data_IF_832921191660
#
_entry.id   IF_832921191660
#
_cell.length_a   1.000
_cell.length_b   1.000
_cell.length_c   1.000
_cell.angle_alpha   90.00
_cell.angle_beta   90.00
_cell.angle_gamma   90.00
#
_symmetry.space_group_name_H-M   'P 1'
#
loop_
_entity.id
_entity.type
_entity.pdbx_description
1 polymer ?
#
# COMPACT_ATOMS: atom_id res chain seq x y z
N UNK A 1 25.49 8.36 -3.08
CA UNK A 1 24.77 8.98 -2.23
C UNK A 1 25.21 9.49 -1.02
N UNK A 2 24.75 10.57 -0.57
CA UNK A 2 25.28 11.74 0.22
C UNK A 2 24.75 10.96 1.82
N UNK A 3 25.46 11.24 2.77
CA UNK A 3 24.26 10.73 4.17
C UNK A 3 23.59 11.69 4.52
N UNK A 4 23.22 12.63 3.92
CA UNK A 4 22.45 13.70 4.10
C UNK A 4 20.53 12.83 3.46
N UNK A 5 20.74 11.86 2.75
CA UNK A 5 19.80 11.37 2.09
C UNK A 5 18.91 10.36 2.91
N UNK A 6 20.12 9.70 3.09
CA UNK A 6 20.10 8.44 4.28
C UNK A 6 19.66 9.09 5.55
N UNK A 7 19.73 10.39 6.07
CA UNK A 7 19.53 11.04 7.69
C UNK A 7 17.97 11.11 6.93
N UNK A 8 17.50 11.73 5.69
CA UNK A 8 16.47 11.85 5.67
C UNK A 8 15.40 10.87 5.38
N UNK A 9 15.60 9.99 5.15
CA UNK A 9 14.88 8.49 5.38
C UNK A 9 14.88 8.30 6.17
N UNK A 10 15.95 7.70 7.28
CA UNK A 10 15.40 7.35 8.64
C UNK A 10 14.67 8.22 9.42
N UNK A 11 14.68 9.65 9.21
CA UNK A 11 13.72 10.71 9.80
C UNK A 11 12.13 10.28 8.94
N UNK A 12 12.08 10.01 8.14
CA UNK A 12 10.82 9.63 7.56
C UNK A 12 10.34 8.63 7.66
N UNK A 13 10.95 7.53 8.36
CA UNK A 13 10.64 6.28 8.74
C UNK A 13 9.74 6.40 10.59
N UNK A 14 10.51 7.74 11.48
CA UNK A 14 9.78 7.91 12.61
C UNK A 14 8.99 9.25 12.17
N UNK A 15 9.06 9.76 11.19
CA UNK A 15 7.60 10.62 10.76
C UNK A 15 6.37 9.69 10.99
N UNK A 16 6.75 8.54 9.95
CA UNK A 16 5.49 7.98 9.60
C UNK A 16 5.02 6.46 10.32
N UNK A 17 6.12 6.27 11.32
CA UNK A 17 5.80 4.78 11.51
C UNK A 17 4.56 5.37 13.10
N UNK A 18 4.17 6.18 13.19
CA UNK A 18 2.90 6.68 13.98
C UNK A 18 1.73 6.50 13.36
N UNK A 19 1.89 6.56 12.03
CA UNK A 19 0.30 6.64 11.45
C UNK A 19 -0.14 5.74 10.97
N UNK A 20 0.65 4.38 10.75
CA UNK A 20 0.18 3.15 10.73
C UNK A 20 -0.39 2.11 12.20
N UNK A 21 0.77 2.94 13.55
CA UNK A 21 0.36 2.41 14.36
C UNK A 21 -1.44 2.85 15.04
N UNK A 22 -1.40 4.69 14.98
CA UNK A 22 -2.27 5.19 15.58
C UNK A 22 -3.66 4.91 14.64
N UNK A 23 -3.23 5.27 13.78
CA UNK A 23 -4.76 5.29 12.52
C UNK A 23 -5.29 4.08 12.98
N UNK A 24 -4.59 3.05 12.79
CA UNK A 24 -4.95 1.46 12.60
C UNK A 24 -6.13 1.37 14.13
N UNK A 25 -5.86 1.92 15.24
CA UNK A 25 -6.31 1.87 16.73
C UNK A 25 -8.04 2.97 16.60
N UNK A 26 -7.58 4.12 15.86
CA UNK A 26 -8.35 4.93 15.52
C UNK A 26 -9.41 4.00 14.96
N UNK A 27 -9.31 3.67 13.28
CA UNK A 27 -10.12 2.71 12.33
C UNK A 27 -10.53 2.14 12.82
N UNK A 28 -10.50 0.96 14.13
CA UNK A 28 -10.83 0.13 14.80
C UNK A 28 -12.29 0.32 15.70
N UNK A 29 -11.76 1.40 16.10
CA UNK A 29 -12.08 2.27 17.57
C UNK A 29 -13.70 2.68 16.98
N UNK A 30 -13.34 3.36 15.74
CA UNK A 30 -14.37 4.04 15.15
C UNK A 30 -15.02 2.94 14.47
N UNK A 31 -14.81 1.58 14.08
CA UNK A 31 -15.43 0.68 13.55
C UNK A 31 -16.32 0.14 14.33
N UNK A 32 -15.99 -0.42 15.66
CA UNK A 32 -16.38 -1.03 16.75
C UNK A 32 -17.69 -0.23 17.58
N UNK A 33 -17.18 1.14 17.31
CA UNK A 33 -18.90 1.99 17.67
C UNK A 33 -19.67 2.19 16.52
N UNK A 34 -19.20 1.80 15.27
CA UNK A 34 -20.21 2.04 14.29
C UNK A 34 -21.27 0.44 14.52
N UNK A 35 -20.32 -0.50 14.63
CA UNK A 35 -21.43 -1.75 14.98
C UNK A 35 -22.21 -1.76 16.33
N UNK A 36 -21.70 -1.23 17.22
CA UNK A 36 -22.72 -0.83 17.98
C UNK A 36 -23.68 0.27 18.19
N UNK A 37 -23.63 1.05 17.72
CA UNK A 37 -24.38 2.18 17.37
C UNK A 37 -24.98 2.18 16.34
N UNK A 38 -24.40 1.25 15.26
CA UNK A 38 -25.57 0.52 13.94
C UNK A 38 -25.47 1.77 12.67
N UNK A 39 -24.31 2.24 12.73
CA UNK A 39 -24.52 3.73 11.96
C UNK A 39 -23.87 3.44 10.82
N UNK A 40 -24.09 3.61 9.64
CA UNK A 40 -23.40 3.37 8.33
C UNK A 40 -22.53 4.60 8.03
N UNK A 41 -22.91 5.44 8.47
CA UNK A 41 -21.39 6.85 8.39
C UNK A 41 -20.09 6.55 8.71
N UNK A 42 -20.37 6.46 9.72
CA UNK A 42 -19.24 5.72 10.66
C UNK A 42 -18.89 4.70 10.37
N UNK A 43 -19.35 3.60 9.89
CA UNK A 43 -18.67 2.56 9.20
C UNK A 43 -18.06 2.99 7.81
N UNK A 44 -18.74 3.53 7.21
CA UNK A 44 -17.62 4.30 5.85
C UNK A 44 -16.44 4.95 6.28
N UNK A 45 -17.14 5.85 7.39
CA UNK A 45 -15.92 6.76 7.83
C UNK A 45 -14.57 5.90 8.40
N UNK A 46 -15.03 4.82 8.96
CA UNK A 46 -13.86 3.41 9.79
C UNK A 46 -13.09 2.82 8.41
N UNK A 47 -13.59 2.70 6.86
CA UNK A 47 -13.87 1.59 6.41
C UNK A 47 -12.21 2.95 5.23
N UNK A 48 -12.47 3.98 5.12
CA UNK A 48 -12.01 5.28 4.38
C UNK A 48 -10.39 4.88 5.69
N UNK A 49 -10.60 5.36 6.52
CA UNK A 49 -9.50 5.45 7.39
C UNK A 49 -8.74 4.21 7.17
N UNK A 50 -9.15 3.02 7.48
CA UNK A 50 -8.40 1.90 6.87
C UNK A 50 -7.81 1.78 5.77
N UNK A 51 -8.50 1.69 4.80
CA UNK A 51 -7.61 2.36 3.20
C UNK A 51 -7.07 3.46 3.29
N UNK A 52 -6.70 4.17 4.01
CA UNK A 52 -5.55 5.65 4.11
C UNK A 52 -4.37 4.77 4.49
N UNK A 53 -5.05 4.07 5.66
CA UNK A 53 -3.68 3.52 6.62
C UNK A 53 -3.24 2.46 6.08
N UNK A 54 -3.22 1.84 5.11
CA UNK A 54 -2.77 0.68 4.30
C UNK A 54 -1.83 1.52 3.51
N UNK A 55 -2.29 2.47 2.87
CA UNK A 55 -1.40 3.21 1.96
C UNK A 55 -0.43 4.01 2.44
N UNK A 56 -0.47 4.21 3.93
CA UNK A 56 0.56 4.91 4.75
C UNK A 56 1.63 3.59 5.43
N UNK A 57 1.29 2.42 5.44
CA UNK A 57 2.30 1.39 5.84
C UNK A 57 2.88 1.10 4.87
N UNK A 58 2.96 1.35 3.27
CA UNK A 58 4.20 1.17 2.74
C UNK A 58 5.18 2.01 2.93
N UNK A 59 4.80 3.10 2.67
CA UNK A 59 6.25 4.12 2.54
C UNK A 59 6.97 3.50 4.61
N UNK A 60 5.90 3.62 5.07
CA UNK A 60 6.29 3.35 7.06
C UNK A 60 7.41 2.05 6.55
N UNK A 61 6.97 1.19 6.28
CA UNK A 61 8.05 -0.07 5.65
C UNK A 61 9.54 -0.23 4.97
N UNK A 62 9.23 0.82 3.71
CA UNK A 62 10.41 0.47 2.76
C UNK A 62 10.92 1.81 3.63
N UNK A 63 11.00 2.76 4.08
CA UNK A 63 11.94 3.82 4.89
C UNK A 63 12.40 3.05 5.79
N UNK A 64 11.83 2.07 6.61
CA UNK A 64 12.47 1.43 7.86
C UNK A 64 13.79 0.54 7.18
N UNK A 65 13.72 0.20 6.29
CA UNK A 65 15.11 -0.77 5.43
C UNK A 65 15.98 -0.09 5.62
N UNK A 66 15.83 1.65 4.78
CA UNK A 66 16.68 2.81 4.74
C UNK A 66 17.33 2.79 5.97
N UNK A 67 16.24 3.19 7.02
CA UNK A 67 17.05 3.54 8.13
C UNK A 67 18.22 2.62 8.62
N UNK A 68 17.46 1.13 8.93
CA UNK A 68 18.65 0.12 9.08
C UNK A 68 19.88 0.25 9.09
N UNK A 69 20.32 0.79 7.55
CA UNK A 69 21.81 0.84 7.10
C UNK A 69 22.16 1.68 8.03
N UNK A 70 22.17 2.72 8.47
CA UNK A 70 22.17 3.71 9.23
C UNK A 70 22.45 3.66 10.66
N UNK A 71 21.93 2.49 11.25
CA UNK A 71 21.82 2.11 12.68
C UNK A 71 22.50 1.12 12.88
N UNK A 72 22.87 0.38 11.51
CA UNK A 72 23.30 -1.14 11.76
C UNK A 72 24.89 -1.25 12.39
N UNK A 73 25.43 0.30 12.74
CA UNK A 73 26.71 0.21 13.22
C UNK A 73 27.11 0.79 14.62
N UNK A 74 25.52 1.05 15.11
CA UNK A 74 25.48 1.44 16.43
C UNK A 74 25.80 0.85 17.30
N UNK A 75 26.53 0.67 18.67
CA UNK A 75 26.53 0.36 19.15
C UNK A 75 25.73 -0.35 20.35
N UNK A 76 25.31 -1.63 20.83
CA UNK A 76 24.09 -2.40 20.88
C UNK A 76 23.01 -2.57 19.91
N UNK A 77 23.16 -2.29 18.85
CA UNK A 77 22.27 -2.88 17.39
C UNK A 77 22.54 -4.01 17.63
N UNK A 78 22.35 -5.22 17.56
CA UNK A 78 22.25 -6.50 16.84
C UNK A 78 21.72 -6.41 15.95
N UNK A 79 22.10 -7.90 14.48
CA UNK A 79 21.35 -8.45 13.75
C UNK A 79 20.01 -8.74 14.09
N UNK A 80 20.10 -9.58 15.09
CA UNK A 80 18.91 -10.35 15.80
C UNK A 80 17.96 -9.79 16.18
N UNK A 81 17.90 -8.37 17.02
CA UNK A 81 16.89 -7.38 17.22
C UNK A 81 16.21 -6.54 15.90
N UNK A 82 16.92 -5.86 15.20
CA UNK A 82 16.34 -6.08 13.37
C UNK A 82 16.05 -6.70 12.91
N UNK A 83 16.16 -8.07 12.62
CA UNK A 83 15.68 -9.36 11.91
C UNK A 83 14.40 -9.11 12.72
N UNK A 84 14.39 -9.40 13.82
CA UNK A 84 12.77 -9.35 14.80
C UNK A 84 12.10 -8.36 14.65
N UNK A 85 12.59 -7.20 14.47
CA UNK A 85 11.56 -5.71 14.35
C UNK A 85 10.49 -5.68 12.97
N UNK A 86 11.92 -6.29 11.62
CA UNK A 86 11.41 -6.22 10.63
C UNK A 86 10.76 -7.66 10.19
N UNK A 87 10.74 -8.53 10.92
CA UNK A 87 9.95 -9.82 10.82
C UNK A 87 8.60 -9.25 10.89
N UNK A 88 8.61 -8.65 12.37
CA UNK A 88 7.14 -7.93 12.82
C UNK A 88 6.39 -7.05 11.82
N UNK A 89 7.15 -6.31 11.33
CA UNK A 89 7.05 -5.05 10.32
C UNK A 89 6.26 -5.62 9.26
N UNK A 90 6.93 -6.65 8.66
CA UNK A 90 6.54 -7.36 7.62
C UNK A 90 5.19 -7.96 7.60
N UNK A 91 4.83 -8.77 8.73
CA UNK A 91 3.40 -8.84 9.05
C UNK A 91 2.32 -8.27 9.20
N UNK A 92 2.92 -6.94 9.87
CA UNK A 92 1.99 -5.94 10.23
C UNK A 92 1.73 -5.58 9.13
N UNK A 93 2.24 -5.27 8.25
CA UNK A 93 2.58 -4.77 6.60
C UNK A 93 1.21 -5.62 5.94
N UNK A 94 1.93 -7.23 5.73
CA UNK A 94 0.79 -7.93 5.25
C UNK A 94 -0.88 -7.56 5.69
N UNK A 95 -0.73 -7.88 7.26
CA UNK A 95 -2.33 -7.64 7.60
C UNK A 95 -2.97 -6.30 7.47
N UNK A 96 -1.87 -5.05 7.40
CA UNK A 96 -2.84 -3.70 7.28
C UNK A 96 -3.73 -3.78 6.18
N UNK A 97 -2.54 -4.22 5.23
CA UNK A 97 -2.67 -3.96 3.81
C UNK A 97 -4.13 -5.04 3.07
N UNK A 98 -4.17 -6.48 3.82
CA UNK A 98 -5.05 -7.06 3.76
C UNK A 98 -6.58 -6.17 4.46
N UNK A 99 -6.31 -5.50 5.41
CA UNK A 99 -7.05 -4.94 6.32
C UNK A 99 -7.88 -3.76 5.22
N UNK A 100 -6.82 -3.25 4.80
CA UNK A 100 -7.10 -1.61 3.72
C UNK A 100 -7.88 -2.22 2.67
N UNK A 101 -7.56 -3.48 1.77
CA UNK A 101 -8.07 -4.28 0.55
C UNK A 101 -9.04 -4.44 0.70
N UNK A 102 -9.75 -5.02 2.20
CA UNK A 102 -11.29 -5.48 2.20
C UNK A 102 -11.75 -4.10 3.04
N UNK A 103 -11.87 -3.16 3.60
CA UNK A 103 -11.59 -1.79 3.58
C UNK A 103 -12.63 -1.01 2.31
N UNK A 104 -11.59 -1.45 1.49
CA UNK A 104 -11.68 -0.33 -0.12
C UNK A 104 -12.84 -1.32 -0.51
N UNK A 105 -12.21 -2.52 -0.84
CA UNK A 105 -13.56 -3.04 -1.40
C UNK A 105 -14.76 -3.58 -1.00
N UNK A 106 -15.26 -2.64 0.22
CA UNK A 106 -16.49 -2.96 0.93
C UNK A 106 -16.79 -1.71 0.69
N UNK A 107 -16.10 -0.19 0.72
CA UNK A 107 -16.50 1.20 -0.27
C UNK A 107 -17.40 0.75 -1.29
N UNK A 108 -16.23 0.20 -2.20
CA UNK A 108 -16.54 -0.02 -3.73
C UNK A 108 -18.00 -0.71 -3.79
N UNK A 109 -18.18 -1.64 -3.23
CA UNK A 109 -19.26 -2.63 -2.85
C UNK A 109 -20.85 -1.76 -2.55
N UNK A 110 -20.24 -1.47 -1.51
CA UNK A 110 -21.53 -0.48 -1.17
C UNK A 110 -21.65 0.84 -2.25
N UNK A 111 -20.73 1.81 -2.66
CA UNK A 111 -21.01 2.39 -3.71
C UNK A 111 -22.00 2.12 -5.33
N UNK A 112 -21.40 0.47 -5.54
CA UNK A 112 -22.20 -0.04 -6.86
C UNK A 112 -23.36 -0.58 -6.60
N UNK A 113 -24.10 -1.43 -5.49
CA UNK A 113 -24.49 -2.03 -5.13
C UNK A 113 -25.30 -1.78 -4.17
N UNK A 114 -25.17 -1.04 -3.34
CA UNK A 114 -25.65 0.13 -1.89
C UNK A 114 -26.01 -1.14 -1.00
N UNK A 115 -25.26 -1.88 -0.49
CA UNK A 115 -24.79 -3.18 0.32
C UNK A 115 -23.44 -3.36 -0.11
N UNK A 116 -23.06 -3.74 1.35
CA UNK A 116 -21.81 -4.70 1.59
C UNK A 116 -21.90 -5.67 1.66
N UNK A 117 -21.00 -6.87 1.06
CA UNK A 117 -21.31 -8.45 0.78
C UNK A 117 -21.18 -8.46 2.32
N UNK A 118 -22.11 -9.68 2.57
CA UNK A 118 -22.15 -10.06 4.54
C UNK A 118 -20.93 -10.70 4.74
N UNK A 119 -19.87 -10.59 4.17
CA UNK A 119 -18.39 -11.71 4.49
C UNK A 119 -17.62 -10.11 4.85
N UNK A 120 -17.58 -9.07 4.35
CA UNK A 120 -16.75 -7.96 3.93
C UNK A 120 -16.49 -7.08 5.75
N UNK A 121 -17.27 -7.25 6.55
CA UNK A 121 -17.66 -6.63 7.51
C UNK A 121 -16.73 -7.62 8.61
N UNK A 122 -17.20 -8.36 8.72
CA UNK A 122 -16.46 -9.64 9.83
C UNK A 122 -14.95 -9.76 9.58
N UNK A 123 -14.88 -9.70 8.13
CA UNK A 123 -13.31 -9.96 7.50
C UNK A 123 -12.54 -8.41 8.09
N UNK A 124 -13.08 -7.71 7.64
CA UNK A 124 -12.32 -5.90 8.56
C UNK A 124 -12.44 -6.22 9.96
N UNK A 125 -13.03 -6.73 10.46
CA UNK A 125 -13.38 -6.77 11.94
C UNK A 125 -12.41 -7.64 12.45
N UNK A 126 -12.09 -8.94 11.92
CA UNK A 126 -11.30 -9.77 12.34
C UNK A 126 -9.91 -9.15 11.74
N UNK A 127 -9.55 -8.46 10.96
CA UNK A 127 -7.98 -8.32 10.11
C UNK A 127 -7.51 -7.19 10.79
N UNK A 128 -8.57 -6.50 10.91
CA UNK A 128 -8.45 -5.01 11.87
C UNK A 128 -7.54 -5.37 13.27
N UNK A 129 -8.24 -6.08 13.85
CA UNK A 129 -8.21 -6.59 15.47
C UNK A 129 -6.38 -7.22 15.40
N UNK A 130 -5.92 -8.08 14.64
CA UNK A 130 -5.15 -8.88 14.23
C UNK A 130 -4.05 -7.72 13.79
N UNK A 131 -4.44 -7.14 13.28
CA UNK A 131 -3.39 -5.67 12.76
C UNK A 131 -3.18 -4.94 13.81
N UNK A 132 -3.91 -4.47 14.76
CA UNK A 132 -3.71 -3.73 15.99
C UNK A 132 -2.72 -4.13 16.84
N UNK A 133 -2.81 -5.79 16.96
CA UNK A 133 -1.85 -6.72 17.55
C UNK A 133 -0.76 -7.06 17.07
N UNK A 134 -0.65 -7.25 15.89
CA UNK A 134 0.88 -7.11 15.21
C UNK A 134 1.79 -5.67 15.08
N UNK A 135 0.85 -4.37 14.90
CA UNK A 135 1.83 -3.44 15.12
C UNK A 135 2.19 -2.68 16.09
N UNK A 136 1.31 -3.98 17.68
CA UNK A 136 1.37 -3.25 18.73
C UNK A 136 3.33 -3.87 19.15
N UNK A 137 3.59 -5.16 18.42
CA UNK A 137 4.65 -5.75 18.52
C UNK A 137 5.38 -5.21 17.86
N UNK A 138 5.33 -4.93 16.24
CA UNK A 138 6.66 -4.18 16.09
C UNK A 138 6.96 -2.44 16.40
N UNK A 139 5.92 -2.13 17.23
CA UNK A 139 6.01 -1.03 18.05
C UNK A 139 6.91 -0.93 19.02
N UNK A 140 6.50 -2.51 19.75
CA UNK A 140 7.53 -2.48 21.18
C UNK A 140 9.15 -3.46 20.50
N UNK A 141 8.83 -3.66 19.41
CA UNK A 141 10.05 -4.10 19.02
C UNK A 141 10.94 -2.87 17.93
N UNK A 142 10.85 -1.92 17.97
CA UNK A 142 11.01 -0.81 17.20
C UNK A 142 11.64 -0.24 18.40
N UNK A 143 11.07 -0.19 19.77
CA UNK A 143 11.32 0.42 20.93
C UNK A 143 13.04 -0.29 21.15
N UNK A 144 12.74 -1.38 21.73
CA UNK A 144 14.08 -2.26 21.95
C UNK A 144 15.37 -1.85 20.92
N UNK A 145 14.99 -1.45 19.67
CA UNK A 145 16.21 -0.74 18.90
C UNK A 145 17.23 0.73 19.47
N UNK A 146 16.09 1.34 20.27
CA UNK A 146 16.40 2.64 20.65
C UNK A 146 16.90 2.63 21.98
N UNK A 147 15.88 1.90 22.62
CA UNK A 147 16.03 1.77 24.14
C UNK A 147 16.81 0.49 24.83
N UNK A 148 18.38 0.38 24.88
CA UNK A 148 18.47 -0.96 25.35
C UNK A 148 18.13 -0.96 26.94
N UNK A 149 17.51 -0.01 27.93
CA UNK A 149 17.69 -0.26 28.64
C UNK A 149 15.82 -0.42 28.88
N UNK A 150 15.15 -0.82 28.28
CA UNK A 150 14.17 -1.50 28.17
C UNK A 150 14.20 -3.03 27.85
N UNK A 151 15.20 -3.61 27.58
CA UNK A 151 15.08 -4.81 27.46
C UNK A 151 15.65 -5.73 28.39
N UNK A 152 14.37 -6.88 27.49
CA UNK A 152 14.59 -8.05 28.77
C UNK A 152 16.00 -9.06 28.84
N UNK A 153 16.52 -9.33 29.60
CA UNK A 153 17.98 -9.86 30.24
C UNK A 153 17.89 -11.18 29.03
N UNK A 154 17.03 -11.76 28.25
CA UNK A 154 17.08 -12.56 27.48
C UNK A 154 16.55 -12.01 25.84
N UNK A 155 17.36 -11.93 24.55
CA UNK A 155 17.05 -11.45 23.51
C UNK A 155 15.45 -12.88 23.02
N UNK A 156 14.40 -13.02 23.29
CA UNK A 156 13.74 -13.86 22.88
C UNK A 156 13.14 -13.42 22.10
N UNK A 157 12.90 -13.09 20.45
CA UNK A 157 12.07 -12.66 19.51
C UNK A 157 10.65 -13.63 19.55
N UNK A 158 10.13 -12.39 19.64
CA UNK A 158 8.41 -12.83 19.51
C UNK A 158 7.63 -13.85 18.82
N UNK A 159 7.02 -14.76 18.94
CA UNK A 159 6.86 -15.74 17.63
C UNK A 159 6.40 -15.02 16.46
N UNK A 160 5.64 -14.04 16.23
CA UNK A 160 5.67 -13.15 15.07
C UNK A 160 6.52 -12.38 14.41
N UNK A 161 7.65 -12.06 15.44
CA UNK A 161 9.36 -11.71 15.01
C UNK A 161 9.52 -12.84 14.06
N UNK A 162 9.72 -14.14 14.93
CA UNK A 162 9.99 -15.47 14.00
C UNK A 162 9.54 -15.87 12.74
N UNK A 163 7.82 -15.51 12.77
CA UNK A 163 7.50 -16.12 12.05
C UNK A 163 7.72 -15.36 10.49
N UNK A 164 7.50 -13.74 11.30
CA UNK A 164 7.65 -12.81 9.98
C UNK A 164 9.26 -13.02 9.22
N UNK A 165 10.46 -13.05 10.16
CA UNK A 165 11.82 -12.99 9.70
C UNK A 165 12.06 -14.37 8.52
N UNK A 166 11.63 -15.86 9.34
CA UNK A 166 11.20 -16.89 8.53
C UNK A 166 10.25 -16.74 6.70
N UNK A 167 9.43 -16.15 7.43
CA UNK A 167 8.89 -15.82 5.63
C UNK A 167 9.50 -14.59 4.94
N UNK A 168 10.00 -13.70 5.53
CA UNK A 168 10.90 -12.56 4.55
C UNK A 168 12.30 -13.05 3.91
N UNK A 169 13.62 -14.43 5.00
CA UNK A 169 14.13 -14.66 3.98
C UNK A 169 13.65 -16.10 2.94
N UNK A 170 12.65 -16.61 3.78
CA UNK A 170 12.41 -17.80 2.38
C UNK A 170 11.30 -17.13 1.49
N UNK A 171 10.72 -16.07 1.19
CA UNK A 171 10.86 -15.06 -0.12
C UNK A 171 11.78 -14.76 -0.61
N UNK A 172 12.53 -13.94 0.40
CA UNK A 172 13.66 -13.67 -0.44
C UNK A 172 14.38 -14.36 -1.24
N UNK A 173 14.69 -15.86 -0.83
CA UNK A 173 15.50 -16.91 -1.43
C UNK A 173 15.09 -17.04 -2.90
N UNK A 174 13.05 -17.32 -2.52
CA UNK A 174 12.37 -17.54 -3.55
C UNK A 174 12.33 -16.47 -5.04
N UNK A 175 12.34 -15.36 -4.36
CA UNK A 175 12.23 -14.50 -5.35
C UNK A 175 13.53 -13.97 -6.34
N UNK A 176 14.88 -14.47 -5.17
CA UNK A 176 16.51 -14.04 -6.15
C UNK A 176 17.55 -15.25 -6.35
N UNK A 177 16.73 -16.60 -5.49
CA UNK A 177 17.80 -17.49 -5.96
C UNK A 177 17.15 -19.14 -6.49
N UNK A 178 15.90 -18.90 -6.09
CA UNK A 178 15.22 -20.37 -6.04
C UNK A 178 15.32 -21.17 -7.81
N UNK A 179 15.27 -19.85 -8.95
CA UNK A 179 15.24 -20.23 -10.05
C UNK A 179 15.49 -18.81 -11.30
N UNK A 180 16.28 -18.69 -12.60
CA UNK A 180 16.83 -18.01 -13.06
C UNK A 180 15.07 -16.87 -13.69
N UNK A 181 14.01 -18.13 -13.14
CA UNK A 181 12.78 -17.68 -14.14
C UNK A 181 11.68 -16.95 -13.34
N UNK A 182 12.29 -16.92 -11.85
CA UNK A 182 11.19 -16.30 -10.73
C UNK A 182 11.08 -14.75 -11.78
N UNK A 183 12.27 -14.37 -11.75
CA UNK A 183 12.31 -12.77 -11.99
C UNK A 183 11.29 -12.01 -13.20
N UNK A 184 11.83 -12.59 -14.19
CA UNK A 184 11.09 -13.10 -15.35
C UNK A 184 9.26 -13.00 -14.92
N UNK A 185 9.13 -13.93 -14.51
CA UNK A 185 7.79 -13.84 -14.33
C UNK A 185 7.04 -13.19 -13.71
N UNK A 186 7.96 -12.83 -12.44
CA UNK A 186 7.17 -11.77 -11.54
C UNK A 186 7.35 -10.35 -12.44
N UNK A 187 8.05 -10.31 -13.06
CA UNK A 187 7.87 -9.05 -14.20
C UNK A 187 6.61 -9.31 -15.33
N UNK A 188 6.57 -10.51 -16.04
CA UNK A 188 5.71 -10.44 -16.85
C UNK A 188 4.27 -9.93 -16.02
N UNK A 189 3.87 -11.11 -14.95
CA UNK A 189 2.64 -10.86 -13.92
C UNK A 189 2.10 -9.55 -13.85
N UNK A 190 3.14 -8.70 -13.11
CA UNK A 190 3.51 -7.30 -12.46
C UNK A 190 2.62 -6.53 -13.87
N UNK A 191 3.70 -6.75 -15.20
CA UNK A 191 2.90 -6.02 -16.08
C UNK A 191 1.78 -6.21 -16.67
N UNK A 192 1.23 -7.18 -16.49
CA UNK A 192 -0.19 -8.12 -16.68
C UNK A 192 -1.04 -7.40 -15.96
N UNK A 193 -0.87 -6.73 -14.52
CA UNK A 193 -1.76 -6.49 -13.50
C UNK A 193 -1.86 -4.85 -13.69
N UNK A 194 -0.60 -4.17 -14.41
CA UNK A 194 -0.51 -2.47 -14.77
C UNK A 194 -1.42 -2.56 -16.06
N UNK A 195 -1.15 -3.65 -17.35
CA UNK A 195 -2.09 -3.92 -18.41
C UNK A 195 -3.82 -3.51 -18.05
N UNK A 196 -4.02 -4.78 -16.96
CA UNK A 196 -5.49 -4.67 -16.81
C UNK A 196 -5.81 -3.78 -15.80
N UNK A 197 -4.61 -2.68 -15.14
CA UNK A 197 -5.52 -1.93 -14.30
C UNK A 197 -5.80 -0.57 -15.70
N UNK A 198 -5.20 -0.29 -15.90
CA UNK A 198 -4.48 1.19 -16.94
C UNK A 198 -5.79 0.56 -18.01
N UNK A 199 -5.94 -0.34 -18.66
CA UNK A 199 -6.78 -0.92 -19.67
C UNK A 199 -8.40 -0.44 -19.18
N UNK A 200 -8.32 -1.09 -18.30
CA UNK A 200 -9.65 -0.93 -17.12
C UNK A 200 -10.59 0.51 -16.82
N UNK A 201 -9.26 0.60 -16.04
CA UNK A 201 -9.72 2.18 -15.58
C UNK A 201 -9.40 3.52 -16.41
N UNK A 202 -8.66 3.20 -17.35
CA UNK A 202 -8.19 4.05 -18.46
C UNK A 202 -9.47 4.53 -19.18
N UNK A 203 -10.11 3.50 -19.64
CA UNK A 203 -11.19 3.68 -20.97
C UNK A 203 -12.32 4.18 -20.01
N UNK A 204 -12.49 4.06 -18.63
CA UNK A 204 -13.79 4.79 -18.03
C UNK A 204 -13.09 5.80 -17.90
N UNK A 205 -11.96 6.88 -17.22
CA UNK A 205 -11.24 7.61 -17.60
C UNK A 205 -11.23 8.84 -18.53
N UNK A 206 -10.95 7.89 -19.47
CA UNK A 206 -11.30 8.91 -20.99
C UNK A 206 -12.67 9.00 -21.13
N UNK A 207 -13.35 8.19 -20.83
CA UNK A 207 -15.01 8.52 -21.15
C UNK A 207 -15.59 9.49 -20.45
N UNK A 208 -15.01 9.79 -19.02
CA UNK A 208 -15.28 10.29 -18.11
C UNK A 208 -14.63 11.69 -18.58
N UNK A 209 -13.45 12.05 -19.27
CA UNK A 209 -13.16 13.12 -19.70
C UNK A 209 -13.73 13.92 -20.97
N UNK A 210 -14.59 12.88 -21.65
CA UNK A 210 -15.48 13.48 -22.95
C UNK A 210 -15.07 12.25 -24.07
N UNK A 211 -13.72 11.69 -24.33
CA UNK A 211 -13.65 10.85 -25.31
C UNK A 211 -14.43 9.57 -25.10
N UNK A 212 -14.86 8.85 -26.35
CA UNK A 212 -15.75 7.79 -26.62
C UNK A 212 -17.03 8.46 -26.17
N UNK A 213 -17.38 9.46 -26.31
CA UNK A 213 -19.01 10.03 -25.82
C UNK A 213 -20.09 8.93 -26.12
N UNK A 214 -20.26 8.32 -27.45
CA UNK A 214 -21.15 7.36 -27.43
C UNK A 214 -21.05 6.18 -26.20
N UNK A 215 -20.18 5.61 -25.58
CA UNK A 215 -20.26 4.66 -24.87
C UNK A 215 -20.80 5.08 -23.45
N UNK A 216 -22.00 3.90 -22.86
CA UNK A 216 -22.35 4.12 -21.59
C UNK A 216 -21.16 4.20 -20.40
N UNK A 217 -21.05 4.97 -19.21
CA UNK A 217 -20.38 4.74 -18.15
C UNK A 217 -20.89 2.71 -17.21
N UNK A 218 -22.45 2.75 -16.99
CA UNK A 218 -22.81 1.66 -16.45
C UNK A 218 -22.15 0.15 -17.16
N UNK A 219 -22.27 0.36 -18.34
CA UNK A 219 -21.11 -0.91 -19.28
C UNK A 219 -20.14 -1.26 -18.48
N UNK A 220 -19.22 0.12 -18.52
CA UNK A 220 -18.03 -0.03 -18.58
C UNK A 220 -17.07 -0.42 -17.18
N UNK A 221 -18.35 -0.19 -16.01
CA UNK A 221 -18.04 -0.32 -14.48
C UNK A 221 -18.04 -2.04 -14.45
N UNK A 222 -18.43 -2.71 -15.48
CA UNK A 222 -18.97 -4.46 -15.23
C UNK A 222 -16.60 -4.54 -14.97
N UNK A 223 -15.88 -3.82 -15.90
CA UNK A 223 -14.37 -3.81 -15.73
C UNK A 223 -14.00 -3.35 -14.49
N UNK A 224 -14.14 -3.04 -13.66
CA UNK A 224 -13.62 -2.65 -11.88
C UNK A 224 -13.18 -3.69 -11.27
N UNK A 225 -14.13 -4.84 -11.72
CA UNK A 225 -13.17 -6.05 -10.88
C UNK A 225 -11.88 -6.22 -11.60
N UNK A 226 -11.91 -6.50 -12.75
CA UNK A 226 -10.41 -6.67 -13.52
C UNK A 226 -9.46 -5.44 -13.25
N UNK A 227 -9.75 -4.39 -12.85
CA UNK A 227 -8.80 -3.74 -12.43
C UNK A 227 -8.17 -3.79 -11.31
N UNK A 228 -9.73 -4.00 -10.35
CA UNK A 228 -8.83 -4.64 -8.74
C UNK A 228 -7.86 -5.69 -8.46
N UNK A 229 -8.39 -6.76 -9.52
CA UNK A 229 -7.92 -7.96 -9.98
C UNK A 229 -6.16 -7.80 -10.29
N UNK A 230 -6.40 -6.84 -11.25
CA UNK A 230 -4.60 -6.39 -11.84
C UNK A 230 -4.01 -5.27 -10.49
N UNK A 231 -4.43 -4.43 -9.86
CA UNK A 231 -4.06 -4.12 -8.97
C UNK A 231 -3.67 -4.77 -7.44
N UNK A 232 -4.24 -6.20 -7.55
CA UNK A 232 -4.05 -7.13 -6.34
C UNK A 232 -2.99 -7.60 -7.33
N UNK A 233 -2.78 -8.21 -8.30
CA UNK A 233 -1.51 -8.78 -8.88
C UNK A 233 -0.37 -8.15 -9.12
N UNK A 234 -0.64 -6.81 -8.85
CA UNK A 234 0.56 -5.45 -9.20
C UNK A 234 0.93 -5.34 -7.53
N UNK A 235 0.37 -5.54 -6.35
CA UNK A 235 0.93 -5.04 -5.28
C UNK A 235 1.45 -6.24 -4.44
N UNK A 236 0.89 -7.55 -4.93
CA UNK A 236 1.89 -8.93 -4.97
C UNK A 236 2.87 -9.30 -5.28
N UNK A 237 3.09 -8.83 -6.52
CA UNK A 237 4.47 -9.06 -7.24
C UNK A 237 4.97 -7.83 -6.81
N UNK A 238 4.65 -6.36 -6.73
CA UNK A 238 5.64 -5.61 -6.00
C UNK A 238 6.33 -5.56 -4.90
N UNK A 239 5.34 -6.59 -3.74
CA UNK A 239 5.54 -6.89 -2.57
C UNK A 239 6.74 -7.66 -2.63
N UNK A 240 6.90 -8.95 -3.46
CA UNK A 240 8.07 -9.94 -3.85
C UNK A 240 9.08 -8.95 -4.99
N UNK A 241 9.20 -8.40 -5.13
CA UNK A 241 10.23 -7.22 -5.83
C UNK A 241 10.75 -6.40 -4.73
N UNK A 242 10.53 -5.95 -3.60
CA UNK A 242 10.68 -5.48 -2.81
C UNK A 242 11.63 -6.33 -1.45
N UNK A 243 10.87 -7.39 -1.01
CA UNK A 243 11.25 -8.64 -0.86
C UNK A 243 12.52 -9.13 -0.92
N UNK A 244 12.88 -9.54 -2.18
CA UNK A 244 13.57 -9.72 -3.48
C UNK A 244 14.67 -9.21 -3.14
N UNK A 245 14.67 -7.52 -3.38
CA UNK A 245 16.01 -6.63 -3.18
C UNK A 245 15.52 -5.05 -2.27
N UNK A 246 15.52 -5.58 -0.83
CA UNK A 246 14.81 -4.43 0.21
C UNK A 246 15.89 -2.80 -0.25
N UNK A 247 17.05 -3.47 -0.29
CA UNK A 247 18.19 -2.30 -0.06
C UNK A 247 17.56 -1.32 -1.51
N UNK A 248 17.81 -2.03 -2.90
CA UNK A 248 17.95 -1.13 -4.20
C UNK A 248 16.32 -0.58 -4.03
N UNK A 249 15.62 -1.30 -3.34
CA UNK A 249 13.61 -0.76 -3.67
C UNK A 249 14.25 1.04 -2.54
N UNK A 250 14.62 0.72 -1.36
CA UNK A 250 14.64 1.51 -0.40
C UNK A 250 15.59 2.59 -0.38
N UNK A 251 16.12 2.51 -1.50
CA UNK A 251 17.52 3.67 -2.10
C UNK A 251 17.30 4.52 -3.22
N UNK A 252 16.05 3.88 -4.04
CA UNK A 252 16.00 4.27 -5.41
C UNK A 252 15.12 5.49 -5.24
N UNK A 253 15.19 6.84 -5.54
CA UNK A 253 14.41 7.87 -5.68
C UNK A 253 13.05 7.88 -6.48
N UNK A 254 13.39 6.92 -7.66
CA UNK A 254 11.49 6.42 -8.83
C UNK A 254 11.05 5.88 -7.97
N UNK A 255 11.88 5.05 -6.98
CA UNK A 255 10.71 3.86 -5.79
C UNK A 255 9.88 4.82 -5.12
N UNK A 256 10.45 5.93 -4.22
CA UNK A 256 10.12 6.74 -3.58
C UNK A 256 8.74 7.09 -4.44
N UNK A 257 9.43 8.26 -5.65
CA UNK A 257 8.34 8.70 -6.02
C UNK A 257 7.14 8.33 -6.53
N UNK A 258 7.27 6.55 -6.92
CA UNK A 258 6.43 5.29 -7.10
C UNK A 258 5.38 5.44 -6.03
N UNK A 259 5.87 5.22 -4.87
CA UNK A 259 5.33 4.99 -3.89
C UNK A 259 4.25 6.19 -3.69
N UNK A 260 4.69 7.94 -3.51
CA UNK A 260 3.91 8.93 -3.40
C UNK A 260 2.72 8.78 -4.55
N UNK A 261 3.14 8.54 -5.60
CA UNK A 261 2.20 8.37 -6.95
C UNK A 261 0.97 7.46 -6.58
N UNK A 262 1.35 6.38 -6.05
CA UNK A 262 0.04 5.26 -5.67
C UNK A 262 -0.37 5.33 -4.58
N UNK A 263 0.01 6.58 -3.06
CA UNK A 263 -0.74 6.79 -2.67
C UNK A 263 -1.63 7.88 -2.94
N UNK A 264 -1.18 9.06 -3.62
CA UNK A 264 -2.11 9.99 -4.10
C UNK A 264 -3.06 9.58 -4.96
N UNK A 265 -2.95 8.14 -6.14
CA UNK A 265 -3.76 7.59 -6.82
C UNK A 265 -4.87 6.82 -5.66
N UNK A 266 -4.22 6.06 -4.66
CA UNK A 266 -5.74 5.68 -3.87
C UNK A 266 -6.24 6.49 -3.55
N UNK A 267 -5.72 7.32 -2.93
CA UNK A 267 -6.59 8.84 -2.35
C UNK A 267 -7.42 9.42 -2.83
N UNK A 268 -7.28 9.97 -4.04
CA UNK A 268 -7.89 10.05 -5.70
C UNK A 268 -9.35 9.49 -5.68
N UNK A 269 -8.87 8.00 -6.00
CA UNK A 269 -10.04 7.25 -6.16
C UNK A 269 -11.23 7.01 -4.84
N UNK A 270 -10.28 6.90 -3.55
CA UNK A 270 -11.07 7.26 -2.52
C UNK A 270 -11.98 8.62 -2.10
N UNK A 271 -11.51 9.77 -2.19
CA UNK A 271 -11.98 11.28 -2.38
C UNK A 271 -13.09 10.79 -3.14
N UNK A 272 -12.76 10.80 -4.33
CA UNK A 272 -14.16 10.35 -5.72
C UNK A 272 -15.26 9.94 -5.20
N UNK A 273 -14.86 8.55 -4.18
CA UNK A 273 -15.56 7.67 -3.36
C UNK A 273 -16.40 8.22 -2.43
N UNK A 274 -15.88 9.69 -1.90
CA UNK A 274 -16.16 10.47 -0.91
C UNK A 274 -17.50 11.49 -1.71
N UNK A 275 -17.53 11.55 -2.46
CA UNK A 275 -18.53 12.69 -3.35
C UNK A 275 -19.29 12.06 -4.10
N UNK A 276 -20.44 13.16 -4.42
CA UNK A 276 -21.80 12.68 -5.30
C UNK A 276 -21.31 12.39 -6.52
N UNK A 277 -20.22 13.27 -7.27
CA UNK A 277 -19.63 13.31 -8.71
C UNK A 277 -19.90 11.88 -9.12
N UNK A 278 -19.19 10.85 -8.51
CA UNK A 278 -19.45 9.26 -8.96
C UNK A 278 -21.02 9.04 -9.54
N UNK A 279 -21.70 9.14 -8.52
CA UNK A 279 -22.86 9.00 -8.55
C UNK A 279 -23.74 9.23 -9.75
N UNK A 280 -23.23 10.43 -10.16
CA UNK A 280 -23.24 11.59 -11.52
C UNK A 280 -22.86 11.23 -12.59
N UNK A 281 -21.75 10.34 -12.46
CA UNK A 281 -21.03 9.94 -13.40
C UNK A 281 -21.59 8.38 -14.42
N UNK A 282 -22.07 7.45 -13.51
CA UNK A 282 -22.81 6.17 -13.04
C UNK A 282 -24.07 6.43 -13.91
N UNK A 283 -24.97 7.39 -14.06
CA UNK A 283 -26.24 7.68 -14.57
C UNK A 283 -26.19 8.91 -15.83
N UNK A 284 -24.88 9.25 -16.06
CA UNK A 284 -24.32 9.76 -17.50
C UNK A 284 -25.18 8.47 -18.77
N UNK A 285 -25.89 9.60 -19.47
CA UNK A 285 -26.43 9.06 -21.13
C UNK A 285 -25.56 8.72 -22.09
N UNK A 286 -25.80 8.29 -23.47
CA UNK A 286 -24.73 8.72 -24.48
C UNK A 286 -24.88 10.02 -24.46
N UNK A 287 -23.66 10.33 -25.02
CA UNK A 287 -23.08 11.86 -25.33
C UNK A 287 -23.22 12.45 -24.44
N UNK A 288 -23.63 11.89 -23.13
CA UNK A 288 -23.38 13.41 -22.04
C UNK A 288 -22.37 13.80 -21.27
N UNK A 289 -22.30 14.84 -21.14
CA UNK A 289 -20.81 15.04 -19.97
C UNK A 289 -20.75 15.30 -18.95
N UNK A 290 -19.67 14.58 -18.66
CA UNK A 290 -19.15 14.30 -17.17
C UNK A 290 -19.45 15.61 -16.58
N UNK A 291 -19.84 15.84 -15.12
CA UNK A 291 -19.66 17.39 -14.36
C UNK A 291 -17.84 17.60 -13.93
N UNK A 292 -17.51 18.85 -14.12
CA UNK A 292 -16.31 19.11 -13.95
C UNK A 292 -15.18 18.69 -13.10
N UNK A 293 -16.11 18.53 -11.84
CA UNK A 293 -14.97 18.05 -11.06
C UNK A 293 -14.97 16.12 -10.83
N UNK A 294 -15.74 15.61 -11.87
CA UNK A 294 -15.27 14.31 -12.30
C UNK A 294 -13.70 14.38 -12.97
N UNK A 295 -14.47 15.34 -14.16
CA UNK A 295 -12.97 15.19 -15.16
C UNK A 295 -11.56 15.63 -14.04
N UNK A 296 -11.56 16.20 -13.12
CA UNK A 296 -10.69 16.51 -12.65
C UNK A 296 -9.98 15.62 -11.92
N UNK A 297 -11.00 14.41 -11.03
CA UNK A 297 -10.38 13.07 -10.90
C UNK A 297 -10.01 12.23 -11.57
N UNK A 298 -10.67 11.86 -13.18
CA UNK A 298 -10.16 11.16 -14.10
C UNK A 298 -8.92 11.61 -14.23
N UNK A 299 -8.97 12.45 -15.14
CA UNK A 299 -7.32 13.36 -15.57
C UNK A 299 -6.19 13.26 -14.50
N UNK A 300 -6.12 13.29 -13.09
CA UNK A 300 -5.76 12.83 -12.22
C UNK A 300 -4.80 11.48 -12.31
N UNK A 301 -6.14 10.44 -12.27
CA UNK A 301 -5.99 9.23 -11.93
C UNK A 301 -4.90 8.62 -13.28
N UNK A 302 -5.38 9.29 -14.51
CA UNK A 302 -3.90 8.92 -16.03
C UNK A 302 -3.00 9.57 -15.37
N UNK A 303 -2.82 10.86 -14.94
CA UNK A 303 -1.24 11.27 -14.81
C UNK A 303 -0.95 10.24 -14.22
N UNK A 304 -1.20 10.12 -12.73
CA UNK A 304 -0.92 9.42 -11.71
C UNK A 304 -0.16 8.29 -11.66
N UNK A 305 -1.41 7.23 -12.78
CA UNK A 305 -1.01 5.76 -12.94
C UNK A 305 0.02 5.94 -14.14
N UNK A 306 0.10 6.71 -15.24
CA UNK A 306 0.87 7.20 -16.02
C UNK A 306 2.37 7.14 -15.59
N UNK A 307 2.42 8.25 -14.48
CA UNK A 307 3.38 8.65 -13.84
C UNK A 307 4.48 7.48 -12.85
N UNK A 308 3.84 6.89 -12.48
CA UNK A 308 3.76 5.73 -11.78
C UNK A 308 4.29 4.20 -12.20
N UNK A 309 3.72 3.82 -14.00
CA UNK A 309 4.11 3.00 -14.26
C UNK A 309 5.73 3.75 -15.12
N UNK A 310 5.87 5.09 -15.64
CA UNK A 310 7.24 5.58 -16.38
C UNK A 310 8.13 5.48 -15.13
N UNK A 311 7.95 5.97 -13.79
CA UNK A 311 9.10 5.85 -12.59
C UNK A 311 9.52 4.15 -12.79
N UNK A 312 8.31 3.43 -12.65
CA UNK A 312 8.73 1.93 -12.24
C UNK A 312 9.32 1.47 -13.12
N UNK A 313 9.23 2.02 -15.07
CA UNK A 313 10.39 1.01 -15.87
C UNK A 313 11.77 1.79 -15.92
N UNK A 314 11.95 3.33 -15.35
CA UNK A 314 13.30 3.92 -14.86
C UNK A 314 13.94 3.65 -14.31
N UNK A 315 13.60 2.96 -12.89
CA UNK A 315 14.06 3.27 -11.58
C UNK A 315 15.26 1.79 -11.75
N UNK A 316 15.95 1.02 -13.34
CA UNK A 316 16.86 0.51 -13.61
C UNK A 316 18.23 1.86 -13.77
N UNK A 317 17.89 2.37 -14.67
CA UNK A 317 18.81 3.65 -15.44
C UNK A 317 18.89 4.60 -14.64
N UNK A 318 18.57 5.24 -13.25
CA UNK A 318 18.81 5.98 -12.46
C UNK A 318 19.91 5.83 -11.82
N UNK A 319 20.47 4.92 -11.19
CA UNK A 319 21.10 4.41 -10.19
C UNK A 319 22.75 4.33 -10.53
N UNK A 320 23.38 4.34 -12.09
CA UNK A 320 23.74 4.52 -12.45
C UNK A 320 24.28 6.00 -12.86
N UNK A 321 23.42 6.98 -12.40
CA UNK A 321 23.86 8.34 -12.97
C UNK A 321 23.67 9.10 -11.69
N UNK A 322 24.33 8.61 -10.48
CA UNK A 322 24.27 9.18 -9.27
C UNK A 322 25.67 8.65 -8.62
N UNK A 323 26.36 7.39 -9.18
CA UNK A 323 27.57 7.22 -8.73
C UNK A 323 28.58 8.52 -8.89
N UNK A 324 29.77 9.22 -8.17
CA UNK A 324 30.52 9.89 -8.82
C UNK A 324 31.53 8.86 -9.38
N UNK A 325 32.14 9.61 -10.70
CA UNK A 325 33.12 9.05 -11.44
C UNK A 325 33.70 8.82 -10.11
N UNK A 326 34.81 7.42 -10.67
CA UNK A 326 35.39 6.38 -9.48
C UNK A 326 37.07 7.34 -8.67
#
# INVERSE_FOLDING_TARGET
MNLQNLLNLAHLHLLLNHWPIIGTFIGLGLFLVSLAAKGDDLKKASLVVFSIIALFAIPTYTSGNAAFEVIRRETGVTKTIIDAHQGAALMSLLFMEITGFFSWLGLWQYRRFKRTATYILPAVLLFSVVSVGLLTITGNTGGDIRHPEIRPGEETASFVSSVGSAIFSTTQHFVTDASRWVWPVLETLHFLGLTLLLGALGLIDLRILGFFKPLRLGPLYRFVPWAMAGFVLNMITGMLFFIGMPFFYAYNFDFHMKMFGILFAGTNILLLFCTDAFRDCEQLGPSEEAPPFAKFFAATSIVLVVAVIVLGRYMPFFEDSLRPPG
#
